data_IF_065369840587
#
_entry.id   IF_065369840587
#
_cell.length_a   1.000
_cell.length_b   1.000
_cell.length_c   1.000
_cell.angle_alpha   90.00
_cell.angle_beta   90.00
_cell.angle_gamma   90.00
#
_symmetry.space_group_name_H-M   'P 1'
#
loop_
_entity.id
_entity.type
_entity.pdbx_description
1 polymer ?
#
# COMPACT_ATOMS: atom_id res chain seq x y z
N UNK A 1 -1.42 -8.97 -20.23
CA UNK A 1 -1.58 -8.38 -18.82
C UNK A 1 -1.28 -9.74 -17.55
N UNK A 2 -0.15 -9.30 -17.04
CA UNK A 2 -0.11 -10.12 -16.46
C UNK A 2 -1.02 -9.90 -14.18
N UNK A 3 -1.13 -11.23 -13.77
CA UNK A 3 -2.49 -10.90 -12.61
C UNK A 3 -1.60 -10.34 -11.84
N UNK A 4 -2.32 -9.63 -10.60
CA UNK A 4 -1.50 -9.47 -9.63
C UNK A 4 -0.79 -10.70 -8.95
N UNK A 5 0.45 -10.09 -8.30
CA UNK A 5 0.98 -11.07 -7.23
C UNK A 5 0.28 -11.69 -5.80
N UNK A 6 -0.28 -10.69 -5.23
CA UNK A 6 -0.36 -10.40 -4.06
C UNK A 6 -1.59 -9.44 -3.61
N UNK A 7 -2.44 -9.54 -2.81
CA UNK A 7 -3.46 -8.76 -2.46
C UNK A 7 -3.78 -8.51 -0.61
N UNK A 8 -3.04 -7.62 -0.11
CA UNK A 8 -3.12 -7.91 1.77
C UNK A 8 -3.89 -6.66 1.67
N UNK A 9 -4.80 -6.77 2.66
CA UNK A 9 -5.82 -6.01 3.47
C UNK A 9 -5.08 -5.54 4.26
N UNK A 10 -4.73 -4.06 4.89
CA UNK A 10 -4.20 -3.79 6.08
C UNK A 10 -4.44 -2.44 6.37
N UNK A 11 -4.70 -1.93 7.43
CA UNK A 11 -5.32 -0.46 7.83
C UNK A 11 -3.79 0.35 8.30
N UNK A 12 -3.60 1.45 7.63
CA UNK A 12 -2.19 2.58 7.40
C UNK A 12 -1.97 2.62 8.61
N UNK A 13 -3.09 3.33 9.51
CA UNK A 13 -2.49 3.24 11.03
C UNK A 13 -3.16 2.31 12.11
N UNK A 14 -2.67 2.13 13.54
CA UNK A 14 -2.97 1.17 14.44
C UNK A 14 -4.69 1.82 14.95
N UNK A 15 -4.60 3.47 14.65
CA UNK A 15 -5.81 3.90 15.56
C UNK A 15 -6.80 3.69 14.40
N UNK A 16 -6.51 3.58 12.81
CA UNK A 16 -7.77 3.69 11.85
C UNK A 16 -8.93 2.46 12.22
N UNK A 17 -10.40 2.87 12.32
CA UNK A 17 -11.60 2.04 11.72
C UNK A 17 -11.78 1.95 10.48
N UNK A 18 -13.09 1.28 10.27
CA UNK A 18 -13.74 1.01 9.55
C UNK A 18 -12.87 0.29 7.97
N UNK A 19 -13.11 0.30 7.08
CA UNK A 19 -12.67 -0.36 5.81
C UNK A 19 -10.83 -0.34 5.55
N UNK A 20 -10.53 -1.67 5.39
CA UNK A 20 -9.16 -2.06 4.93
C UNK A 20 -8.78 -0.72 3.81
N UNK A 21 -7.54 -0.56 3.37
CA UNK A 21 -7.02 -0.71 2.22
C UNK A 21 -6.21 -2.25 1.90
N UNK A 22 -6.06 -1.66 0.62
CA UNK A 22 -5.38 -3.50 -0.35
C UNK A 22 -4.16 -2.70 -0.49
N UNK A 23 -3.31 -3.70 -0.17
CA UNK A 23 -2.05 -3.22 -1.03
C UNK A 23 -2.06 -4.68 -2.08
N UNK A 24 -1.16 -3.76 -3.42
CA UNK A 24 -1.44 -4.99 -4.66
C UNK A 24 -0.04 -4.84 -4.88
N UNK A 25 0.60 -5.90 -5.38
CA UNK A 25 1.51 -6.51 -5.77
C UNK A 25 1.29 -6.48 -7.55
N UNK A 26 1.73 -5.82 -8.07
CA UNK A 26 1.69 -5.99 -9.55
C UNK A 26 2.55 -6.79 -10.13
N UNK A 27 3.12 -7.63 -10.12
CA UNK A 27 4.31 -8.80 -10.15
C UNK A 27 4.74 -8.56 -11.34
N UNK A 28 4.58 -9.16 -12.67
CA UNK A 28 4.84 -8.58 -14.10
C UNK A 28 4.77 -6.95 -14.55
N UNK A 29 4.28 -6.45 -13.55
CA UNK A 29 3.53 -5.11 -14.20
C UNK A 29 4.71 -4.11 -13.25
N UNK A 30 5.42 -5.25 -12.68
CA UNK A 30 6.80 -4.39 -11.84
C UNK A 30 6.53 -2.81 -11.04
N UNK A 31 5.02 -2.95 -10.92
CA UNK A 31 4.48 -1.60 -9.88
C UNK A 31 3.84 -2.50 -8.48
N UNK A 32 3.67 -1.20 -7.84
CA UNK A 32 2.97 -1.36 -6.50
C UNK A 32 1.85 -0.34 -6.41
N UNK A 33 0.40 -0.67 -5.80
CA UNK A 33 -0.90 0.17 -5.80
C UNK A 33 -1.06 -0.29 -4.24
N UNK A 34 -1.79 1.11 -4.06
CA UNK A 34 -2.73 0.86 -2.82
C UNK A 34 -4.40 0.86 -3.56
N UNK A 35 -5.10 0.20 -3.09
CA UNK A 35 -6.19 0.11 -2.99
C UNK A 35 -7.65 0.59 -2.07
N UNK A 36 -7.49 2.60 -2.01
CA UNK A 36 -8.51 3.33 -0.80
C UNK A 36 -10.11 2.98 -0.95
N UNK A 37 -10.60 2.96 0.04
CA UNK A 37 -11.84 2.47 0.03
C UNK A 37 -12.81 4.16 -0.17
N UNK A 38 -13.50 4.25 -0.97
CA UNK A 38 -14.32 5.59 -1.43
C UNK A 38 -15.06 6.41 -0.29
N UNK A 39 -15.19 5.44 0.31
CA UNK A 39 -16.65 5.53 1.32
C UNK A 39 -16.57 4.49 2.89
N UNK A 40 -16.46 4.87 3.48
CA UNK A 40 -17.19 3.93 4.51
C UNK A 40 -18.79 3.37 4.80
N UNK A 41 -19.30 3.75 4.02
CA UNK A 41 -20.87 2.99 4.17
C UNK A 41 -20.65 1.46 3.77
N UNK A 42 -21.19 0.46 4.53
CA UNK A 42 -21.15 -0.96 4.61
C UNK A 42 -21.94 -1.17 3.16
N UNK A 43 -22.52 -0.90 2.52
CA UNK A 43 -22.95 -1.54 1.12
C UNK A 43 -21.87 -0.71 -0.03
N UNK A 44 -21.11 -0.09 0.27
CA UNK A 44 -20.17 0.58 -0.72
C UNK A 44 -18.76 0.29 -0.88
N UNK A 45 -18.57 -0.95 -1.23
CA UNK A 45 -17.55 -1.66 -1.54
C UNK A 45 -16.37 -1.30 -2.54
N UNK A 46 -16.28 0.07 -3.31
CA UNK A 46 -15.88 0.76 -4.57
C UNK A 46 -14.14 1.02 -3.65
N UNK A 47 -13.48 1.01 -4.41
CA UNK A 47 -12.11 1.46 -4.44
C UNK A 47 -11.51 2.59 -5.69
N UNK A 48 -10.59 3.18 -5.08
CA UNK A 48 -9.62 4.08 -6.17
C UNK A 48 -8.37 2.89 -5.89
N UNK A 49 -7.99 2.72 -7.36
CA UNK A 49 -6.32 2.54 -7.25
C UNK A 49 -5.73 3.36 -7.20
N UNK A 50 -4.67 3.67 -6.59
CA UNK A 50 -3.63 4.53 -6.61
C UNK A 50 -2.18 3.99 -6.53
N UNK A 51 -1.34 4.31 -7.94
CA UNK A 51 0.00 3.92 -8.26
C UNK A 51 1.00 4.29 -6.97
N UNK A 52 1.92 3.54 -6.59
CA UNK A 52 2.66 4.06 -5.61
C UNK A 52 3.90 4.14 -5.88
N UNK A 53 4.49 3.04 -6.94
CA UNK A 53 5.68 3.03 -7.37
C UNK A 53 6.03 2.13 -8.69
N UNK A 54 6.66 2.19 -9.53
CA UNK A 54 6.86 1.49 -10.54
C UNK A 54 8.84 1.19 -9.93
N UNK A 55 8.82 -0.25 -9.83
CA UNK A 55 10.41 -0.84 -9.23
C UNK A 55 11.15 -1.28 -10.17
N UNK A 56 10.37 -1.61 -11.46
CA UNK A 56 11.77 -2.39 -12.86
C UNK A 56 11.82 -3.68 -12.26
N UNK A 57 11.06 -4.17 -11.56
CA UNK A 57 11.36 -6.04 -10.81
C UNK A 57 9.64 -6.76 -11.23
N UNK A 58 10.38 -7.90 -11.08
CA UNK A 58 8.98 -8.93 -10.79
C UNK A 58 8.53 -8.21 -8.96
N UNK A 59 7.46 -8.36 -8.68
CA UNK A 59 7.36 -7.72 -7.41
C UNK A 59 6.58 -8.66 -6.52
N UNK A 60 7.45 -9.50 -5.72
CA UNK A 60 6.55 -10.29 -4.59
C UNK A 60 5.66 -10.17 -3.89
N UNK A 61 5.45 -10.77 -2.82
CA UNK A 61 4.33 -10.94 -1.73
C UNK A 61 4.90 -9.98 -0.46
N UNK A 62 4.55 -8.83 -0.53
CA UNK A 62 4.75 -7.98 0.91
C UNK A 62 4.57 -8.79 2.32
N UNK A 63 5.50 -7.72 3.17
CA UNK A 63 5.34 -7.71 4.46
C UNK A 63 4.30 -6.52 5.23
N UNK A 64 3.65 -6.52 6.10
CA UNK A 64 2.96 -5.66 5.95
C UNK A 64 2.73 -5.81 8.01
N UNK A 65 3.26 -4.68 8.45
CA UNK A 65 2.68 -4.07 10.12
C UNK A 65 3.93 -3.14 10.48
N UNK A 66 3.63 -2.60 11.62
CA UNK A 66 4.22 -1.31 12.16
C UNK A 66 5.54 -1.81 12.90
N UNK A 67 6.26 -1.20 12.37
CA UNK A 67 8.47 -2.00 12.76
C UNK A 67 8.98 -1.21 13.18
N UNK A 68 8.54 0.03 13.24
CA UNK A 68 8.91 1.01 13.82
C UNK A 68 8.06 1.75 15.61
N UNK A 69 7.21 1.58 15.55
CA UNK A 69 5.91 1.82 16.74
C UNK A 69 6.11 2.92 16.62
N UNK A 70 5.49 3.29 15.21
CA UNK A 70 5.36 4.95 15.38
C UNK A 70 3.55 5.13 15.24
N UNK A 71 3.00 4.18 15.28
CA UNK A 71 1.25 4.04 15.41
C UNK A 71 1.00 4.19 13.75
N UNK A 72 1.74 3.66 12.05
CA UNK A 72 1.62 3.55 11.34
C UNK A 72 2.01 2.42 11.04
N UNK A 73 1.47 1.89 9.51
CA UNK A 73 1.99 0.54 9.04
C UNK A 73 3.53 0.81 7.95
N UNK A 74 4.43 -0.32 8.65
CA UNK A 74 5.24 -0.41 7.13
C UNK A 74 4.88 -1.10 5.96
N UNK A 75 5.87 -1.71 4.71
CA UNK A 75 5.80 -2.24 3.91
C UNK A 75 6.76 -2.79 3.16
N UNK A 76 7.17 -3.82 3.24
CA UNK A 76 8.46 -4.62 2.57
C UNK A 76 8.06 -4.78 1.68
N UNK A 77 8.70 -4.56 0.39
CA UNK A 77 8.33 -5.21 -1.03
C UNK A 77 9.51 -6.10 -1.34
N UNK A 78 9.63 -7.26 -1.80
CA UNK A 78 10.72 -7.91 -2.29
C UNK A 78 10.69 -7.66 -4.23
N UNK A 79 11.27 -6.91 -3.92
CA UNK A 79 12.12 -6.70 -5.82
C UNK A 79 12.58 -7.60 -6.64
N UNK A 80 12.15 -8.53 -6.92
CA UNK A 80 13.49 -10.01 -6.82
C UNK A 80 14.01 -9.70 -8.29
N UNK A 81 13.68 -9.24 -9.44
CA UNK A 81 14.84 -9.02 -10.41
C UNK A 81 15.89 -8.31 -10.17
N UNK A 82 15.82 -7.12 -8.94
CA UNK A 82 16.90 -6.09 -8.88
C UNK A 82 17.86 -6.74 -7.33
N UNK A 83 17.41 -8.07 -6.73
CA UNK A 83 17.65 -8.21 -5.65
C UNK A 83 17.84 -7.65 -4.36
N UNK A 84 16.77 -6.65 -4.37
CA UNK A 84 16.24 -5.77 -3.01
C UNK A 84 15.16 -5.66 -2.19
N UNK A 85 15.22 -5.77 -1.18
CA UNK A 85 14.30 -4.96 -0.31
C UNK A 85 13.78 -3.81 -0.19
N UNK A 86 12.41 -3.35 -1.16
CA UNK A 86 12.27 -2.29 -0.92
C UNK A 86 11.18 -1.58 0.51
N UNK A 87 11.70 -0.85 1.31
CA UNK A 87 10.66 -0.42 2.61
C UNK A 87 9.76 0.68 2.54
N UNK A 88 8.14 0.96 2.51
CA UNK A 88 7.52 1.66 2.36
C UNK A 88 7.20 2.34 3.69
N UNK A 89 6.92 3.66 4.29
CA UNK A 89 6.05 3.89 5.38
C UNK A 89 5.17 4.99 5.52
N UNK A 90 4.24 4.70 5.66
CA UNK A 90 2.90 5.21 6.18
C UNK A 90 3.06 6.44 7.29
N UNK A 91 2.28 7.45 6.95
CA UNK A 91 2.60 8.40 8.25
C UNK A 91 1.40 9.17 7.93
N UNK A 92 1.38 10.44 8.70
CA UNK A 92 0.17 11.39 8.93
C UNK A 92 -0.20 11.47 7.44
N UNK A 93 -1.34 12.30 7.04
CA UNK A 93 -1.47 12.61 5.97
C UNK A 93 -1.09 14.38 5.65
N UNK A 94 -0.13 14.35 4.91
CA UNK A 94 0.43 15.74 5.18
C UNK A 94 -1.10 17.05 4.84
N UNK A 95 -0.97 17.55 5.74
CA UNK A 95 -1.82 18.86 5.88
C UNK A 95 -0.89 19.63 4.64
N UNK A 96 -1.72 20.03 3.40
CA UNK A 96 -1.60 21.03 2.46
C UNK A 96 -1.39 22.08 3.51
N UNK A 97 -0.39 22.66 3.79
CA UNK A 97 0.12 24.11 3.86
C UNK A 97 -0.43 25.31 3.75
N UNK A 98 -1.61 25.71 4.36
CA UNK A 98 -2.10 27.16 3.52
C UNK A 98 -0.96 28.12 3.49
N UNK A 99 -0.31 28.54 2.34
CA UNK A 99 0.79 29.60 2.02
C UNK A 99 -0.55 30.55 1.66
N UNK A 100 -0.54 31.89 2.62
CA UNK A 100 -0.94 32.49 2.47
C UNK A 100 0.09 33.90 2.16
#
# INVERSE_FOLDING_TARGET
TASPGDAVAFRPSRRDSGKPHIFLSGDNSNSIFILVPKSEDVANWEYTTQPIAYLGADIGRPAIGDTDDDGFADVYVPAYDNNVLVRYEFGPAATAAIVI
#
